data_IF_409426944884
#
_entry.id   IF_409426944884
#
_cell.length_a   1.000
_cell.length_b   1.000
_cell.length_c   1.000
_cell.angle_alpha   90.00
_cell.angle_beta   90.00
_cell.angle_gamma   90.00
#
_symmetry.space_group_name_H-M   'P 1'
#
loop_
_entity.id
_entity.type
_entity.pdbx_description
1 polymer ?
#
# COMPACT_ATOMS: atom_id res chain seq x y z
N UNK A 1 1.25 12.26 53.87
CA UNK A 1 0.71 12.72 51.63
C UNK A 1 1.17 11.49 50.79
N UNK A 2 0.12 11.34 50.11
CA UNK A 2 -0.72 10.44 49.34
C UNK A 2 -0.47 11.04 48.28
N UNK A 3 0.56 9.86 47.13
CA UNK A 3 0.96 10.31 45.61
C UNK A 3 -0.63 9.84 45.42
N UNK A 4 -1.43 10.72 44.67
CA UNK A 4 -2.77 10.27 44.16
C UNK A 4 -2.26 9.55 42.37
N UNK A 5 -3.03 8.53 42.65
CA UNK A 5 -2.60 7.75 41.43
C UNK A 5 -3.32 7.73 40.20
N UNK A 6 -2.45 7.36 39.01
CA UNK A 6 -2.99 7.56 37.75
C UNK A 6 -4.19 7.02 37.48
N UNK A 7 -4.62 7.74 36.89
CA UNK A 7 -6.35 7.19 36.19
C UNK A 7 -5.96 6.92 34.69
N UNK A 8 -6.31 5.41 35.72
CA UNK A 8 -6.65 4.33 34.50
C UNK A 8 -7.64 3.67 34.91
N UNK A 9 -8.69 3.51 33.37
CA UNK A 9 -10.05 2.98 34.29
C UNK A 9 -9.86 1.83 34.28
N UNK A 10 -10.02 0.77 35.08
CA UNK A 10 -9.97 -1.05 35.46
C UNK A 10 -10.78 -1.25 33.82
N UNK A 11 -10.17 -2.23 33.30
CA UNK A 11 -10.77 -3.39 32.78
C UNK A 11 -12.50 -3.87 33.34
N UNK A 12 -12.15 -3.73 34.20
CA UNK A 12 -13.73 -3.86 34.99
C UNK A 12 -15.00 -3.05 34.28
N UNK A 13 -14.55 -1.49 34.62
CA UNK A 13 -15.17 -0.81 34.13
C UNK A 13 -15.72 -0.94 32.48
N UNK A 14 -14.50 -0.93 31.68
CA UNK A 14 -14.91 -1.26 30.52
C UNK A 14 -16.00 -2.22 29.76
N UNK A 15 -16.00 -3.61 30.84
CA UNK A 15 -16.78 -4.67 30.37
C UNK A 15 -17.98 -4.16 30.62
N UNK A 16 -18.31 -3.24 32.27
CA UNK A 16 -19.45 -2.99 32.58
C UNK A 16 -20.47 -1.87 31.14
N UNK A 17 -19.62 -1.25 30.96
CA UNK A 17 -19.44 0.28 29.99
C UNK A 17 -20.15 -0.60 28.52
N UNK A 18 -19.68 -1.66 28.31
CA UNK A 18 -20.00 -2.86 26.93
C UNK A 18 -21.34 -3.57 27.31
N UNK A 19 -21.32 -4.15 28.39
CA UNK A 19 -22.65 -4.64 28.88
C UNK A 19 -23.92 -3.78 28.93
N UNK A 20 -23.71 -2.48 29.02
CA UNK A 20 -24.92 -1.54 29.19
C UNK A 20 -25.35 -0.81 27.16
N UNK A 21 -24.03 -0.77 26.74
CA UNK A 21 -24.42 -0.67 25.46
C UNK A 21 -24.69 -1.72 24.61
N UNK A 22 -24.09 -2.98 24.57
CA UNK A 22 -24.78 -3.77 24.10
C UNK A 22 -26.29 -4.50 24.20
N UNK A 23 -26.55 -4.08 26.10
CA UNK A 23 -27.85 -4.51 25.96
C UNK A 23 -28.88 -3.05 25.84
N UNK A 24 -28.67 -1.94 25.17
CA UNK A 24 -29.36 -0.69 25.10
C UNK A 24 -29.47 -1.18 23.23
N UNK A 25 -28.52 -1.35 22.62
CA UNK A 25 -28.30 -2.06 20.97
C UNK A 25 -29.82 -3.10 20.77
N UNK A 26 -29.24 -3.89 21.46
CA UNK A 26 -30.38 -5.09 21.79
C UNK A 26 -31.80 -5.22 22.26
N UNK A 27 -31.85 -4.23 22.10
CA UNK A 27 -33.43 -3.96 22.97
C UNK A 27 -34.12 -2.57 21.27
N UNK A 28 -33.21 -2.14 20.64
CA UNK A 28 -33.10 -1.24 19.73
C UNK A 28 -32.67 -0.01 19.96
N UNK A 29 -32.24 0.20 21.07
CA UNK A 29 -32.19 1.79 22.00
C UNK A 29 -31.22 2.24 21.11
N UNK A 30 -31.08 3.57 20.85
CA UNK A 30 -29.98 4.12 20.31
C UNK A 30 -29.40 4.50 21.61
N UNK A 31 -27.74 4.45 21.77
CA UNK A 31 -27.02 4.11 22.65
C UNK A 31 -26.35 5.72 23.14
N UNK A 32 -27.79 6.52 23.56
CA UNK A 32 -26.57 8.24 23.63
C UNK A 32 -26.88 8.34 25.09
N UNK A 33 -25.69 9.26 25.53
CA UNK A 33 -25.10 9.40 26.68
C UNK A 33 -26.15 9.28 27.84
N UNK A 34 -27.41 9.67 27.18
CA UNK A 34 -28.53 9.90 28.73
C UNK A 34 -28.85 8.48 29.16
N UNK A 35 -29.02 7.48 27.89
CA UNK A 35 -29.52 6.46 27.68
C UNK A 35 -28.57 5.76 28.15
N UNK A 36 -27.50 5.89 28.02
CA UNK A 36 -26.03 4.82 28.86
C UNK A 36 -25.94 4.83 30.55
N UNK A 37 -26.21 6.38 30.72
CA UNK A 37 -26.13 6.65 31.71
C UNK A 37 -27.50 6.24 32.70
N UNK A 38 -28.66 6.67 31.84
CA UNK A 38 -29.65 5.37 32.50
C UNK A 38 -29.63 4.34 33.24
N UNK A 39 -29.05 3.59 31.86
CA UNK A 39 -28.73 2.49 32.37
C UNK A 39 -27.53 1.56 33.12
N UNK A 40 -26.43 2.20 32.97
CA UNK A 40 -25.92 2.50 34.10
C UNK A 40 -25.59 2.95 35.70
N UNK A 41 -26.63 3.73 35.78
CA UNK A 41 -27.08 3.72 36.65
C UNK A 41 -28.15 2.36 37.22
N UNK A 42 -29.16 1.90 36.51
CA UNK A 42 -29.86 0.64 36.29
C UNK A 42 -28.86 -0.38 37.37
N UNK A 43 -27.88 -0.40 36.18
CA UNK A 43 -27.16 -2.00 36.33
C UNK A 43 -25.80 -1.98 36.97
N UNK A 44 -25.40 -1.00 37.32
CA UNK A 44 -24.02 -1.07 37.93
C UNK A 44 -23.96 0.49 39.25
N UNK A 45 -24.94 1.08 39.02
CA UNK A 45 -25.48 2.40 40.38
C UNK A 45 -24.41 3.17 40.19
N UNK A 46 -23.86 3.55 38.86
CA UNK A 46 -23.13 4.50 38.06
C UNK A 46 -23.81 6.06 38.67
N UNK A 47 -23.56 7.39 39.12
CA UNK A 47 -23.72 8.23 38.63
C UNK A 47 -23.57 8.37 37.12
N UNK A 48 -24.40 9.82 36.89
CA UNK A 48 -24.54 10.28 35.88
C UNK A 48 -22.99 10.86 35.88
N UNK A 49 -21.93 11.93 36.27
CA UNK A 49 -20.88 12.26 36.22
C UNK A 49 -20.15 10.82 36.38
N UNK A 50 -20.13 10.18 37.16
CA UNK A 50 -19.11 8.68 37.03
C UNK A 50 -19.33 7.68 35.45
N UNK A 51 -20.46 8.36 35.10
CA UNK A 51 -20.56 7.64 33.46
C UNK A 51 -19.87 8.42 32.26
N UNK A 52 -20.50 9.74 32.87
CA UNK A 52 -19.61 10.58 31.77
C UNK A 52 -18.16 10.54 32.28
N UNK A 53 -17.20 10.77 33.07
CA UNK A 53 -15.97 10.49 33.40
C UNK A 53 -15.63 8.66 33.05
N UNK A 54 -16.00 7.58 33.03
CA UNK A 54 -15.97 6.61 32.51
C UNK A 54 -16.20 6.46 30.97
N UNK A 55 -17.24 7.55 30.08
CA UNK A 55 -17.03 7.88 28.55
C UNK A 55 -15.92 8.92 28.22
N UNK A 56 -15.57 9.57 29.26
CA UNK A 56 -14.40 10.93 28.45
C UNK A 56 -13.15 10.06 28.55
N UNK A 57 -12.23 10.70 27.55
CA UNK A 57 -11.37 10.55 27.11
C UNK A 57 -10.62 9.78 27.61
N UNK A 58 -9.68 8.82 26.74
CA UNK A 58 -8.14 8.40 26.85
C UNK A 58 -7.14 9.27 26.49
N UNK A 59 -6.58 9.37 27.16
CA UNK A 59 -5.42 10.41 27.19
C UNK A 59 -4.46 10.23 26.38
N UNK A 60 -4.34 8.51 26.28
CA UNK A 60 -3.09 8.37 25.32
C UNK A 60 -4.22 7.16 24.40
N UNK A 61 -3.36 6.91 23.06
CA UNK A 61 -3.73 6.05 22.10
C UNK A 61 -3.68 4.68 22.88
N UNK A 62 -3.68 3.63 22.33
CA UNK A 62 -3.31 2.21 22.31
C UNK A 62 -2.51 1.45 21.54
N UNK A 63 -2.53 2.27 20.29
CA UNK A 63 -2.04 1.73 19.17
C UNK A 63 -0.46 2.78 19.14
N UNK A 64 0.52 1.73 19.01
CA UNK A 64 2.12 2.56 18.74
C UNK A 64 2.02 3.80 17.56
N UNK A 65 1.92 4.79 17.38
CA UNK A 65 2.04 5.34 16.79
C UNK A 65 3.06 5.43 15.26
N UNK A 66 4.27 4.91 15.11
CA UNK A 66 4.69 4.47 14.32
C UNK A 66 4.44 3.21 13.59
N UNK A 67 4.50 1.99 14.26
CA UNK A 67 3.54 0.79 13.42
C UNK A 67 2.56 0.50 13.51
N UNK A 68 1.87 1.01 14.45
CA UNK A 68 0.35 1.21 14.46
C UNK A 68 -0.45 0.09 14.63
N UNK A 69 0.68 -1.09 15.54
CA UNK A 69 0.06 -2.14 16.50
C UNK A 69 -0.14 -1.67 17.63
N UNK A 70 -1.08 -2.41 18.65
CA UNK A 70 -1.05 -2.83 20.15
C UNK A 70 -0.05 -3.24 20.62
N UNK A 71 -0.13 -3.81 21.84
CA UNK A 71 0.87 -4.01 22.68
C UNK A 71 1.55 -3.22 23.64
N UNK A 72 2.86 -3.75 24.48
CA UNK A 72 3.03 -2.56 25.57
C UNK A 72 3.70 -1.26 24.84
N UNK A 73 2.93 -0.32 25.27
CA UNK A 73 3.45 0.94 24.51
C UNK A 73 3.62 1.89 25.69
N UNK A 74 4.98 3.17 25.45
CA UNK A 74 5.06 3.78 26.23
C UNK A 74 4.18 5.23 26.38
N UNK A 75 3.35 5.94 26.97
CA UNK A 75 2.33 7.38 27.03
C UNK A 75 3.70 8.37 26.42
N UNK A 76 3.41 9.58 25.92
CA UNK A 76 3.97 10.65 25.94
C UNK A 76 3.98 11.35 27.16
N UNK A 77 4.28 12.05 27.90
CA UNK A 77 3.79 13.32 28.56
C UNK A 77 3.27 14.48 27.97
N UNK A 78 3.71 14.96 26.59
CA UNK A 78 3.25 15.98 25.99
C UNK A 78 2.51 15.41 25.06
N UNK A 79 1.89 14.52 24.66
CA UNK A 79 0.54 14.41 23.77
C UNK A 79 0.07 12.62 24.38
N UNK A 80 -0.92 12.37 23.77
CA UNK A 80 -1.76 11.40 23.54
C UNK A 80 -0.86 10.32 22.57
N UNK A 81 -0.16 10.58 21.99
CA UNK A 81 0.65 9.38 21.99
C UNK A 81 1.53 8.43 22.35
N UNK A 82 1.71 7.21 21.78
CA UNK A 82 2.41 6.11 22.44
C UNK A 82 3.07 5.32 21.38
N UNK A 83 4.23 4.81 21.62
CA UNK A 83 5.29 4.12 20.77
C UNK A 83 5.77 3.26 21.88
N UNK A 84 5.67 1.63 21.14
CA UNK A 84 6.44 0.65 21.33
C UNK A 84 8.43 0.93 22.17
N UNK A 85 8.90 0.54 22.82
CA UNK A 85 10.20 0.83 23.59
C UNK A 85 10.75 1.08 21.60
N UNK A 86 10.96 -0.34 20.98
CA UNK A 86 12.06 0.09 19.74
C UNK A 86 11.84 0.56 18.90
N UNK A 87 10.23 1.25 18.76
CA UNK A 87 9.73 2.58 18.10
C UNK A 87 10.11 3.76 18.22
N UNK A 88 10.25 3.95 19.12
CA UNK A 88 10.75 5.35 19.68
C UNK A 88 11.91 6.24 19.78
N UNK A 89 12.85 5.34 18.70
CA UNK A 89 14.44 5.47 18.59
C UNK A 89 15.15 6.59 18.77
N UNK A 90 15.39 7.36 19.86
CA UNK A 90 16.23 8.28 20.53
C UNK A 90 15.69 8.39 21.82
N UNK A 91 15.03 7.41 22.47
CA UNK A 91 15.16 7.67 24.26
C UNK A 91 16.35 6.68 24.84
N UNK A 92 16.85 7.80 25.93
CA UNK A 92 17.91 7.03 26.48
C UNK A 92 17.58 5.95 27.36
N UNK A 93 18.50 4.77 27.25
CA UNK A 93 18.62 3.88 28.56
C UNK A 93 18.35 4.79 30.02
N UNK A 94 17.55 5.07 30.86
CA UNK A 94 17.29 4.99 31.73
C UNK A 94 15.97 4.90 32.39
N UNK A 95 16.06 4.20 33.77
CA UNK A 95 15.13 3.69 34.74
C UNK A 95 15.02 5.45 35.26
N UNK A 96 13.74 5.60 35.45
CA UNK A 96 13.15 6.72 36.28
C UNK A 96 12.50 8.10 35.45
N UNK A 97 13.04 8.41 34.26
CA UNK A 97 12.94 9.79 33.54
C UNK A 97 11.24 10.19 32.67
N UNK A 98 10.60 10.80 32.88
CA UNK A 98 9.40 11.01 32.02
C UNK A 98 9.56 10.87 30.84
N UNK A 99 8.66 9.63 29.74
CA UNK A 99 8.92 9.90 28.39
C UNK A 99 8.63 10.84 27.21
N UNK A 100 9.17 11.53 26.51
CA UNK A 100 8.38 12.91 25.60
C UNK A 100 8.94 12.35 24.43
N UNK A 101 7.81 12.04 23.62
CA UNK A 101 8.25 11.76 22.27
C UNK A 101 8.65 12.53 20.95
N UNK A 102 9.55 11.94 19.71
CA UNK A 102 9.99 12.80 18.90
C UNK A 102 9.14 13.91 18.12
N UNK A 103 7.99 13.86 18.29
CA UNK A 103 6.95 14.46 17.53
C UNK A 103 7.05 15.97 18.70
N UNK A 104 6.45 15.22 19.39
CA UNK A 104 6.33 16.58 20.95
C UNK A 104 8.16 17.59 21.40
N UNK A 105 8.89 16.63 21.06
CA UNK A 105 10.43 17.36 20.81
C UNK A 105 10.96 18.30 19.57
N UNK A 106 10.05 17.74 18.37
CA UNK A 106 10.35 18.42 17.31
C UNK A 106 9.33 19.81 17.04
N UNK A 107 8.02 19.96 18.04
CA UNK A 107 7.19 20.78 17.78
C UNK A 107 7.39 21.90 18.66
N UNK A 108 8.66 21.42 19.98
CA UNK A 108 9.15 22.32 20.62
C UNK A 108 9.89 23.40 20.04
N UNK A 109 10.42 22.88 18.76
CA UNK A 109 11.48 23.44 17.66
C UNK A 109 10.91 24.32 16.80
N UNK A 110 9.53 24.29 16.64
CA UNK A 110 8.74 24.79 15.46
C UNK A 110 8.55 26.21 15.84
N UNK A 111 8.83 26.84 14.74
CA UNK A 111 8.24 28.43 14.77
C UNK A 111 6.90 28.72 14.88
N UNK A 112 6.19 29.81 15.11
CA UNK A 112 4.92 30.07 14.86
C UNK A 112 4.95 30.66 13.67
N UNK A 113 4.02 30.32 12.73
CA UNK A 113 3.36 30.96 11.23
C UNK A 113 1.86 32.22 11.65
N UNK A 114 1.89 33.32 11.12
CA UNK A 114 0.17 33.99 10.99
C UNK A 114 -0.05 33.01 10.33
N UNK A 115 -1.59 32.70 11.44
CA UNK A 115 -3.00 31.75 10.83
C UNK A 115 -3.21 32.22 9.14
N UNK A 116 -3.06 33.43 9.18
CA UNK A 116 -4.03 34.39 7.77
C UNK A 116 -3.03 33.73 6.10
N UNK A 117 -1.57 33.77 6.56
CA UNK A 117 -0.08 33.40 5.52
C UNK A 117 -0.36 32.08 5.67
N UNK A 118 -0.77 31.00 6.81
CA UNK A 118 -0.50 29.99 6.87
C UNK A 118 -1.66 29.46 6.13
N UNK A 119 -2.83 30.01 6.45
CA UNK A 119 -3.80 29.46 5.48
C UNK A 119 -3.99 29.47 3.79
N UNK A 120 -3.49 30.71 3.40
CA UNK A 120 -3.13 31.01 1.83
C UNK A 120 -2.40 29.92 1.70
N UNK A 121 -1.70 29.66 2.11
CA UNK A 121 -0.13 28.76 2.24
C UNK A 121 -0.80 26.90 1.74
N UNK A 122 -1.61 26.52 3.12
CA UNK A 122 -2.13 25.37 3.24
C UNK A 122 -3.30 25.31 2.53
N UNK A 123 -4.42 26.23 2.02
CA UNK A 123 -5.47 25.51 1.43
C UNK A 123 -5.11 25.06 0.32
N UNK A 124 -4.84 25.25 -0.85
CA UNK A 124 -4.31 24.33 -1.97
C UNK A 124 -3.81 22.87 -1.71
N UNK A 125 -3.02 22.82 -0.36
CA UNK A 125 -2.81 21.18 -0.57
C UNK A 125 -3.52 20.55 0.25
N UNK A 126 -4.87 21.24 0.71
CA UNK A 126 -6.07 20.74 1.10
C UNK A 126 -7.04 20.44 0.21
N UNK A 127 -6.82 21.18 -1.05
CA UNK A 127 -7.69 20.87 -1.64
C UNK A 127 -7.21 19.85 -2.84
N UNK A 128 -5.81 19.36 -2.83
CA UNK A 128 -5.09 18.75 -3.55
C UNK A 128 -5.48 17.12 -3.24
N UNK A 129 -5.35 17.20 -1.25
CA UNK A 129 -6.00 16.20 -0.43
C UNK A 129 -7.39 15.96 -0.89
N UNK A 130 -8.26 16.76 -0.81
CA UNK A 130 -9.40 16.16 -1.41
C UNK A 130 -9.63 15.76 -2.38
N UNK A 131 -8.68 16.30 -3.43
CA UNK A 131 -8.99 15.97 -5.04
C UNK A 131 -8.54 14.30 -4.86
N UNK A 132 -7.07 14.04 -5.00
CA UNK A 132 -6.27 12.90 -4.89
C UNK A 132 -7.62 11.68 -3.74
N UNK A 133 -8.09 11.66 -3.19
CA UNK A 133 -8.62 11.31 -1.88
C UNK A 133 -9.98 10.87 -2.63
N UNK A 134 -10.37 11.73 -3.49
CA UNK A 134 -11.91 11.41 -4.43
C UNK A 134 -12.78 11.40 -3.38
N UNK A 135 -12.97 12.44 -2.30
CA UNK A 135 -13.63 12.86 -1.61
C UNK A 135 -14.34 11.31 -0.10
N UNK A 136 -13.06 10.47 -0.54
CA UNK A 136 -13.40 9.41 0.47
C UNK A 136 -13.20 9.73 2.10
N UNK A 137 -12.04 10.45 2.33
CA UNK A 137 -11.67 10.99 3.41
C UNK A 137 -12.36 12.30 3.70
N UNK A 138 -13.48 12.61 3.70
CA UNK A 138 -14.02 13.95 3.89
C UNK A 138 -14.70 13.78 5.23
N UNK A 139 -15.49 12.37 5.70
CA UNK A 139 -16.07 12.24 7.02
C UNK A 139 -15.72 10.45 6.88
N UNK A 140 -15.17 10.94 8.17
CA UNK A 140 -14.83 9.53 8.69
C UNK A 140 -15.32 9.09 9.78
N UNK A 141 -16.42 8.00 10.06
CA UNK A 141 -15.72 6.55 9.14
C UNK A 141 -16.76 7.10 7.98
N UNK A 142 -16.02 6.44 6.51
CA UNK A 142 -16.88 6.49 5.32
C UNK A 142 -18.40 5.35 5.57
N UNK A 143 -19.26 5.66 4.72
CA UNK A 143 -20.43 5.64 4.65
C UNK A 143 -20.76 3.97 4.05
N UNK A 144 -19.42 3.63 3.64
CA UNK A 144 -19.76 2.45 2.85
C UNK A 144 -19.15 1.36 2.99
N UNK A 145 -18.68 1.46 4.63
CA UNK A 145 -17.86 0.04 4.52
C UNK A 145 -18.16 -0.57 6.06
N UNK A 146 -18.03 -1.67 6.26
CA UNK A 146 -18.22 -3.00 7.31
C UNK A 146 -17.99 -2.43 9.03
N UNK A 147 -17.57 -1.74 9.44
CA UNK A 147 -17.26 -1.05 10.34
C UNK A 147 -18.49 -0.07 11.00
N UNK A 148 -19.13 -0.32 12.07
CA UNK A 148 -19.98 0.58 12.77
C UNK A 148 -19.43 1.50 13.40
N UNK A 149 -19.95 3.46 13.66
CA UNK A 149 -19.87 4.25 13.35
C UNK A 149 -18.52 3.79 15.11
N UNK A 150 -19.51 3.33 16.04
CA UNK A 150 -18.96 3.32 17.03
C UNK A 150 -18.00 2.08 17.62
N UNK A 151 -17.55 1.39 16.48
CA UNK A 151 -16.18 0.77 16.34
C UNK A 151 -15.00 1.76 16.31
N UNK A 152 -15.25 2.16 15.12
CA UNK A 152 -14.00 3.92 15.24
C UNK A 152 -14.00 4.38 15.71
N UNK A 153 -14.92 4.82 16.64
CA UNK A 153 -14.27 5.51 18.29
C UNK A 153 -13.97 4.86 19.15
N UNK A 154 -14.55 3.86 19.11
CA UNK A 154 -13.87 3.13 20.27
C UNK A 154 -12.08 2.70 19.95
N UNK A 155 -11.74 2.58 19.16
CA UNK A 155 -9.96 2.15 18.76
C UNK A 155 -9.42 3.25 18.85
N UNK A 156 -9.64 4.67 18.53
CA UNK A 156 -9.09 5.81 18.28
C UNK A 156 -8.99 7.24 19.45
N UNK A 157 -8.07 7.45 20.30
CA UNK A 157 -8.01 8.39 21.35
C UNK A 157 -8.21 9.98 20.47
N UNK A 158 -8.17 10.22 19.35
CA UNK A 158 -8.45 11.59 19.12
C UNK A 158 -8.85 11.21 17.50
N UNK A 159 -10.27 11.72 16.55
CA UNK A 159 -10.39 11.60 15.61
C UNK A 159 -10.28 13.12 14.84
N UNK A 160 -9.62 12.56 13.44
CA UNK A 160 -9.55 13.51 12.62
C UNK A 160 -9.89 12.94 10.93
N UNK A 161 -10.54 14.14 10.43
CA UNK A 161 -11.03 14.10 8.59
C UNK A 161 -10.85 15.14 8.03
N UNK A 162 -11.04 15.28 6.83
CA UNK A 162 -10.35 16.20 5.76
C UNK A 162 -11.18 17.51 6.19
N UNK A 163 -12.70 16.91 6.46
CA UNK A 163 -13.75 17.60 7.03
C UNK A 163 -13.12 18.83 7.93
N UNK A 164 -12.67 18.00 9.57
CA UNK A 164 -12.08 18.55 10.44
C UNK A 164 -10.89 19.11 10.37
N UNK A 165 -9.85 19.14 9.67
CA UNK A 165 -8.76 19.36 9.20
C UNK A 165 -8.86 20.85 8.48
N UNK A 166 -10.18 20.87 7.58
CA UNK A 166 -10.51 22.18 6.98
C UNK A 166 -10.77 23.26 7.52
N UNK A 167 -11.81 22.61 8.98
CA UNK A 167 -12.24 23.67 10.04
C UNK A 167 -11.49 24.00 10.97
N UNK A 168 -10.35 23.42 10.80
CA UNK A 168 -9.05 23.77 11.70
C UNK A 168 -7.83 24.86 10.95
N UNK A 169 -7.98 24.50 9.85
CA UNK A 169 -7.29 25.45 8.80
C UNK A 169 -8.11 26.99 8.96
N UNK A 170 -9.53 26.76 8.79
CA UNK A 170 -10.61 27.97 8.71
C UNK A 170 -10.82 28.80 9.87
N UNK A 171 -10.58 28.20 11.35
CA UNK A 171 -10.49 28.26 12.29
C UNK A 171 -9.14 29.27 13.19
N UNK A 172 -7.99 28.83 11.88
CA UNK A 172 -6.75 29.29 12.74
C UNK A 172 -6.19 28.52 13.83
N UNK A 173 -6.28 27.51 14.24
CA UNK A 173 -6.33 26.20 15.04
C UNK A 173 -4.36 25.78 14.76
N UNK A 174 -3.95 26.01 13.52
CA UNK A 174 -2.34 25.35 13.13
C UNK A 174 -1.19 26.91 13.18
N UNK A 175 -0.12 25.91 13.95
CA UNK A 175 0.45 27.14 14.19
C UNK A 175 1.69 26.83 13.25
N UNK A 176 1.98 26.12 12.23
CA UNK A 176 2.85 25.59 11.60
C UNK A 176 2.45 24.72 10.28
N UNK A 177 3.32 24.43 9.49
CA UNK A 177 2.41 23.51 8.42
C UNK A 177 2.73 21.73 9.05
N UNK A 178 4.16 22.02 9.94
CA UNK A 178 3.67 20.59 10.61
C UNK A 178 3.43 20.24 11.58
N UNK A 179 2.19 21.36 12.27
CA UNK A 179 1.00 20.97 12.88
C UNK A 179 -0.39 20.46 12.47
N UNK A 180 -0.31 20.94 10.86
CA UNK A 180 -0.98 20.99 10.20
C UNK A 180 -0.62 19.75 9.55
N UNK A 181 0.64 18.73 9.16
CA UNK A 181 0.82 17.57 8.40
C UNK A 181 0.60 16.44 9.58
N UNK A 182 0.77 17.06 10.96
CA UNK A 182 0.48 15.89 12.05
C UNK A 182 -1.02 15.68 12.26
N UNK A 183 -1.77 16.50 12.00
CA UNK A 183 -3.17 15.86 11.52
C UNK A 183 -3.62 14.74 10.14
N UNK A 184 -3.13 15.33 9.47
CA UNK A 184 -2.46 14.06 8.13
C UNK A 184 -2.01 12.51 8.43
N UNK A 185 -0.91 13.06 9.57
CA UNK A 185 -0.51 11.38 9.73
C UNK A 185 -1.24 11.12 10.76
N UNK A 186 -1.90 11.75 11.58
CA UNK A 186 -3.24 11.21 12.77
C UNK A 186 -4.25 10.30 12.02
N UNK A 187 -4.79 10.95 10.98
CA UNK A 187 -5.63 10.57 9.83
C UNK A 187 -5.59 9.03 9.46
N UNK A 188 -4.13 9.05 8.97
CA UNK A 188 -3.76 7.76 8.40
C UNK A 188 -3.35 7.21 9.37
N UNK A 189 -3.09 7.21 10.50
CA UNK A 189 -3.00 6.22 11.67
C UNK A 189 -3.68 5.53 11.80
N UNK A 190 -5.55 6.46 12.26
CA UNK A 190 -6.91 6.34 12.68
C UNK A 190 -7.36 5.19 11.44
N UNK A 191 -6.89 5.50 10.31
CA UNK A 191 -7.71 4.53 9.11
C UNK A 191 -6.55 3.30 8.89
N UNK A 192 -5.05 3.79 9.30
CA UNK A 192 -4.71 2.24 9.40
C UNK A 192 -5.34 1.23 10.61
N UNK A 193 -5.30 1.81 12.15
CA UNK A 193 -5.83 1.06 12.98
C UNK A 193 -7.28 0.13 12.72
N UNK A 194 -8.09 1.13 12.38
CA UNK A 194 -9.21 0.89 11.87
C UNK A 194 -9.38 -0.40 11.02
N UNK A 195 -8.96 0.24 10.08
CA UNK A 195 -9.31 -0.89 8.66
C UNK A 195 -8.44 -1.55 8.13
N UNK A 196 -6.69 -1.34 8.88
CA UNK A 196 -5.87 -2.16 8.61
C UNK A 196 -5.10 -1.59 7.25
N UNK A 197 -3.85 -2.13 7.41
CA UNK A 197 -2.67 -1.22 6.89
C UNK A 197 -3.02 -1.59 5.06
N UNK A 198 -3.35 -3.09 4.84
CA UNK A 198 -3.47 -3.09 3.65
C UNK A 198 -4.92 -2.73 3.23
N UNK A 199 -6.33 -2.11 3.21
CA UNK A 199 -7.21 -1.56 3.45
C UNK A 199 -7.21 -0.65 2.17
N UNK A 200 -7.91 -0.72 1.13
CA UNK A 200 -8.11 0.64 0.14
C UNK A 200 -8.04 1.98 0.87
N UNK A 201 -8.92 2.36 1.59
CA UNK A 201 -9.01 3.66 2.44
C UNK A 201 -7.57 4.03 3.05
N UNK A 202 -6.75 2.66 3.61
CA UNK A 202 -5.48 2.60 3.61
C UNK A 202 -4.20 3.59 3.24
N UNK A 203 -4.66 2.80 1.90
CA UNK A 203 -3.24 3.43 0.74
C UNK A 203 -3.92 4.32 -0.05
N UNK A 204 -5.20 4.90 -0.33
CA UNK A 204 -5.74 5.98 -0.79
C UNK A 204 -4.85 7.45 0.62
N UNK A 205 -5.68 7.13 1.91
CA UNK A 205 -4.86 7.74 3.25
C UNK A 205 -3.22 8.03 3.25
N UNK A 206 -2.77 6.85 2.45
CA UNK A 206 -1.01 7.35 2.32
C UNK A 206 -0.75 8.04 1.17
N UNK A 207 -1.32 7.69 0.25
CA UNK A 207 -0.91 8.46 -1.14
C UNK A 207 -1.46 9.98 -0.64
N UNK A 208 -2.19 10.50 -0.12
CA UNK A 208 -2.78 11.82 0.22
C UNK A 208 -1.73 11.75 1.43
N UNK A 209 -1.39 11.74 2.20
CA UNK A 209 -0.33 12.10 3.07
C UNK A 209 0.98 12.39 2.71
N UNK A 210 1.45 11.28 1.73
CA UNK A 210 2.78 11.41 0.99
C UNK A 210 2.95 12.60 0.01
N UNK A 211 1.88 12.76 -0.85
CA UNK A 211 1.74 13.63 -1.61
C UNK A 211 1.49 15.03 -0.90
N UNK A 212 0.81 16.03 0.04
CA UNK A 212 0.96 16.83 0.62
C UNK A 212 2.16 16.82 1.41
N UNK A 213 3.26 15.82 2.39
CA UNK A 213 4.25 16.44 2.75
C UNK A 213 4.88 16.41 1.84
N UNK A 214 5.21 16.23 0.22
CA UNK A 214 6.05 15.95 -0.24
C UNK A 214 6.09 17.82 -1.26
N UNK A 215 4.76 18.34 -1.25
CA UNK A 215 5.06 19.51 -1.55
C UNK A 215 5.32 20.68 -0.49
N UNK A 216 4.80 20.52 0.72
CA UNK A 216 5.19 20.92 2.24
C UNK A 216 6.87 21.21 2.08
N UNK A 217 7.76 19.97 1.98
CA UNK A 217 8.57 19.38 2.11
C UNK A 217 9.63 20.10 0.85
N UNK A 218 9.42 20.11 -0.12
CA UNK A 218 10.31 20.85 -1.44
C UNK A 218 9.99 22.28 -1.14
N UNK A 219 8.91 22.85 -0.76
CA UNK A 219 8.74 24.46 -0.70
C UNK A 219 9.81 25.25 0.73
N UNK A 220 9.71 24.00 1.44
CA UNK A 220 10.56 24.21 2.53
C UNK A 220 12.34 24.47 1.98
N UNK A 221 12.39 23.41 1.09
CA UNK A 221 14.11 23.67 0.49
C UNK A 221 14.43 24.80 -0.40
N UNK A 222 13.38 25.10 -0.76
CA UNK A 222 13.60 26.84 -2.02
C UNK A 222 13.85 27.73 -0.86
N UNK A 223 13.26 27.76 0.33
CA UNK A 223 13.49 29.08 0.74
C UNK A 223 14.72 29.38 1.72
N UNK A 224 14.90 27.85 1.86
CA UNK A 224 16.78 27.81 2.71
C UNK A 224 17.60 28.17 1.80
N UNK A 225 17.58 28.04 0.08
CA UNK A 225 18.46 28.10 -0.63
C UNK A 225 18.65 29.32 -0.94
N UNK A 226 17.57 30.53 -0.81
CA UNK A 226 17.48 31.96 -1.38
C UNK A 226 18.11 32.65 -0.07
N UNK A 227 18.12 32.09 1.13
CA UNK A 227 18.01 33.05 2.47
C UNK A 227 19.92 32.43 2.58
N UNK A 228 20.52 31.42 1.96
CA UNK A 228 21.95 31.37 2.00
C UNK A 228 22.81 32.36 1.49
N UNK A 229 22.24 33.20 0.49
CA UNK A 229 23.39 33.56 -0.47
C UNK A 229 23.67 35.44 0.17
N UNK A 230 23.08 35.63 1.50
CA UNK A 230 23.84 36.61 2.64
C UNK A 230 24.69 36.29 3.83
N UNK A 231 25.32 35.20 4.00
CA UNK A 231 26.05 34.78 5.34
C UNK A 231 27.17 33.44 5.09
N UNK A 232 27.99 34.04 3.56
CA UNK A 232 29.21 33.06 3.43
C UNK A 232 30.35 33.45 4.39
N UNK A 233 30.39 33.17 6.24
CA UNK A 233 31.20 32.36 6.57
C UNK A 233 31.46 31.80 7.67
N UNK A 234 31.60 30.21 7.82
CA UNK A 234 32.52 29.62 8.45
C UNK A 234 32.42 27.99 8.59
N UNK A 235 33.45 27.51 8.36
CA UNK A 235 33.66 26.49 8.27
C UNK A 235 32.99 24.91 8.28
N UNK A 236 33.22 23.99 7.13
CA UNK A 236 31.71 22.95 6.90
C UNK A 236 32.26 21.97 8.51
N UNK A 237 31.14 21.44 9.29
CA UNK A 237 30.91 20.63 9.96
C UNK A 237 29.96 19.54 8.87
N UNK A 238 30.91 18.43 8.68
CA UNK A 238 30.64 16.94 8.35
C UNK A 238 29.24 16.60 8.59
N UNK A 239 28.34 16.49 7.85
CA UNK A 239 26.71 16.26 8.21
C UNK A 239 26.97 14.37 8.09
N UNK A 240 26.66 13.66 9.18
CA UNK A 240 26.51 12.59 9.08
C UNK A 240 25.33 12.20 8.47
N UNK A 241 25.55 11.75 7.49
CA UNK A 241 24.55 10.36 6.32
C UNK A 241 23.41 10.01 7.70
N UNK A 242 22.45 10.34 7.48
CA UNK A 242 21.13 9.29 8.18
C UNK A 242 20.16 9.36 6.61
N UNK A 243 20.93 8.99 5.60
CA UNK A 243 19.60 7.81 4.86
C UNK A 243 19.27 6.77 5.45
N UNK A 244 17.50 7.26 5.36
CA UNK A 244 16.76 6.25 5.95
C UNK A 244 16.61 5.12 4.95
N UNK A 245 17.60 4.43 4.72
CA UNK A 245 17.53 3.08 3.42
C UNK A 245 15.62 2.35 4.11
N UNK A 246 15.08 2.91 2.95
CA UNK A 246 13.84 2.23 3.10
C UNK A 246 13.68 0.73 1.85
N UNK A 247 15.13 0.17 1.96
CA UNK A 247 15.34 -0.45 1.40
C UNK A 247 16.47 -1.78 1.57
N UNK A 248 16.18 -2.71 2.53
CA UNK A 248 17.35 -3.66 2.94
C UNK A 248 17.02 -4.48 3.82
N UNK A 249 15.88 -4.68 4.76
CA UNK A 249 15.61 -5.64 5.77
C UNK A 249 14.29 -6.71 5.66
N UNK A 250 13.93 -7.06 4.36
CA UNK A 250 13.42 -8.17 4.31
C UNK A 250 13.72 -9.68 4.54
N UNK A 251 15.66 -9.87 4.72
CA UNK A 251 16.22 -10.76 4.83
C UNK A 251 17.59 -11.02 5.75
N UNK A 252 16.74 -10.73 7.21
CA UNK A 252 16.95 -11.71 8.10
C UNK A 252 15.97 -11.29 9.84
N UNK A 253 15.41 -12.63 9.63
CA UNK A 253 14.93 -13.12 11.16
C UNK A 253 16.07 -14.23 12.09
N UNK A 254 16.56 -12.81 13.26
CA UNK A 254 17.41 -13.53 14.03
C UNK A 254 16.82 -14.73 14.78
N UNK A 255 17.58 -15.68 14.40
CA UNK A 255 17.18 -17.32 15.32
C UNK A 255 17.25 -17.23 16.58
N UNK A 256 17.31 -16.28 17.02
CA UNK A 256 18.05 -16.15 18.66
C UNK A 256 17.85 -15.07 19.33
N UNK A 257 16.17 -15.29 19.57
CA UNK A 257 15.68 -14.26 20.70
C UNK A 257 15.82 -15.16 21.62
N UNK A 258 17.20 -14.64 22.69
CA UNK A 258 17.52 -15.46 23.73
C UNK A 258 16.50 -15.17 24.70
N UNK A 259 16.78 -16.76 25.36
CA UNK A 259 16.05 -16.63 26.96
C UNK A 259 16.04 -15.61 27.77
N UNK A 260 14.92 -13.99 27.50
CA UNK A 260 14.68 -12.94 28.44
C UNK A 260 14.27 -13.80 29.59
N UNK A 261 15.14 -13.58 30.29
CA UNK A 261 14.56 -14.19 32.08
C UNK A 261 13.61 -13.15 32.42
N UNK A 262 12.33 -13.97 32.12
CA UNK A 262 11.35 -13.08 32.31
C UNK A 262 10.38 -14.13 33.58
N UNK A 263 12.24 -14.49 35.12
CA UNK A 263 11.77 -15.35 36.01
C UNK A 263 11.52 -13.80 37.26
N UNK A 264 9.98 -13.86 36.95
CA UNK A 264 9.24 -12.38 38.10
C UNK A 264 9.52 -13.59 39.62
N UNK A 265 10.29 -13.27 40.25
CA UNK A 265 11.03 -13.80 41.45
C UNK A 265 10.14 -12.58 42.49
N UNK A 266 9.27 -11.77 42.63
CA UNK A 266 8.18 -11.02 43.43
C UNK A 266 7.53 -11.91 44.03
N UNK A 267 6.41 -12.62 42.82
CA UNK A 267 5.58 -13.14 43.18
C UNK A 267 5.57 -14.11 44.66
N UNK A 268 7.11 -14.66 44.45
CA UNK A 268 6.91 -15.66 46.02
C UNK A 268 7.65 -14.72 46.90
N UNK A 269 8.33 -13.31 46.46
CA UNK A 269 8.70 -13.06 48.05
C UNK A 269 7.37 -12.15 48.87
N UNK A 270 6.40 -12.14 47.92
CA UNK A 270 5.29 -11.15 49.12
C UNK A 270 4.26 -12.41 49.50
N UNK A 271 4.68 -13.28 49.64
CA UNK A 271 3.63 -14.61 50.63
C UNK A 271 3.53 -14.48 52.24
N UNK A 272 2.83 -14.15 52.61
CA UNK A 272 2.64 -13.13 54.09
C UNK A 272 3.33 -14.29 55.17
N UNK A 273 4.63 -13.72 55.54
CA UNK A 273 5.13 -14.73 56.29
C UNK A 273 4.50 -15.21 57.88
N UNK A 274 4.15 -16.08 58.15
CA UNK A 274 3.89 -17.32 59.00
C UNK A 274 4.56 -18.19 59.84
N UNK A 275 4.74 -18.51 61.03
CA UNK A 275 5.93 -18.70 61.41
C UNK A 275 5.63 -19.99 62.27
N UNK A 276 5.01 -20.88 61.22
CA UNK A 276 4.23 -22.31 60.92
C UNK A 276 5.62 -23.39 60.56
N UNK A 277 5.58 -24.38 60.78
CA UNK A 277 6.40 -25.43 60.77
C UNK A 277 6.13 -25.88 58.96
N UNK A 278 4.70 -25.69 58.67
CA UNK A 278 4.32 -25.93 57.26
C UNK A 278 4.64 -24.88 56.20
N UNK A 279 5.52 -23.80 56.65
CA UNK A 279 5.52 -22.73 55.47
C UNK A 279 6.50 -23.06 54.64
N UNK A 280 8.02 -23.61 54.85
CA UNK A 280 8.75 -24.29 53.90
C UNK A 280 8.48 -25.33 52.82
N UNK A 281 7.39 -26.30 53.38
CA UNK A 281 7.08 -26.83 52.09
C UNK A 281 5.68 -26.21 51.87
N UNK A 282 4.72 -25.41 51.81
CA UNK A 282 4.00 -24.77 51.40
C UNK A 282 4.41 -23.81 50.26
N UNK A 283 6.19 -23.28 50.64
CA UNK A 283 6.30 -22.08 49.81
C UNK A 283 7.46 -22.71 48.59
N UNK A 284 7.69 -24.34 48.76
CA UNK A 284 8.26 -25.16 47.60
C UNK A 284 6.89 -25.31 46.49
N UNK A 285 5.57 -26.07 46.82
CA UNK A 285 4.73 -26.25 46.36
C UNK A 285 4.34 -24.98 45.36
N UNK A 286 3.87 -23.78 46.22
CA UNK A 286 4.08 -22.88 45.51
C UNK A 286 4.80 -22.60 44.06
N UNK A 287 5.97 -22.45 44.64
CA UNK A 287 6.81 -22.83 43.58
C UNK A 287 7.15 -23.37 42.26
N UNK A 288 7.28 -24.87 42.65
CA UNK A 288 7.17 -25.83 41.92
C UNK A 288 5.79 -25.95 40.91
N UNK A 289 4.83 -25.24 42.00
CA UNK A 289 3.47 -25.50 40.99
C UNK A 289 3.46 -24.00 39.92
N UNK A 290 4.29 -23.16 40.29
CA UNK A 290 4.58 -21.50 39.28
C UNK A 290 5.47 -22.04 38.09
N UNK A 291 6.62 -23.08 38.51
CA UNK A 291 7.16 -23.24 37.28
C UNK A 291 6.78 -24.10 36.47
N UNK A 292 5.97 -24.87 36.72
CA UNK A 292 5.22 -25.81 35.98
C UNK A 292 4.42 -25.09 35.02
N UNK A 293 3.17 -24.10 35.82
CA UNK A 293 2.59 -23.41 35.09
C UNK A 293 3.09 -22.61 33.78
N UNK A 294 4.13 -21.88 34.25
CA UNK A 294 5.22 -21.08 33.20
C UNK A 294 5.78 -21.69 32.37
N UNK A 295 6.02 -22.93 32.60
CA UNK A 295 6.88 -23.94 31.41
C UNK A 295 5.76 -24.41 30.69
N UNK A 296 4.65 -24.45 30.71
CA UNK A 296 3.19 -25.30 29.73
C UNK A 296 2.87 -23.52 29.26
N UNK A 297 3.09 -22.71 29.78
CA UNK A 297 2.45 -21.43 29.29
C UNK A 297 3.21 -20.89 28.16
N UNK A 298 4.60 -20.75 28.00
CA UNK A 298 5.93 -20.66 27.61
C UNK A 298 5.63 -21.76 26.04
N UNK A 299 5.67 -23.16 26.70
CA UNK A 299 5.73 -24.09 25.47
C UNK A 299 4.12 -23.37 24.44
N UNK A 300 3.27 -23.58 24.93
CA UNK A 300 2.01 -23.24 24.50
C UNK A 300 1.87 -22.09 23.66
N UNK A 301 2.28 -20.89 24.05
CA UNK A 301 2.92 -19.29 23.19
C UNK A 301 3.98 -19.92 22.26
N UNK A 302 4.95 -20.48 22.44
CA UNK A 302 5.76 -20.82 21.10
C UNK A 302 5.37 -21.90 20.38
N UNK A 303 4.54 -22.50 20.37
CA UNK A 303 3.82 -23.70 19.54
C UNK A 303 3.06 -22.54 18.80
N UNK A 304 2.14 -21.71 19.48
CA UNK A 304 0.86 -20.63 18.89
C UNK A 304 1.71 -20.03 17.78
N UNK A 305 3.18 -19.20 18.37
CA UNK A 305 3.84 -18.20 17.30
C UNK A 305 3.75 -18.48 16.59
N UNK A 306 4.57 -20.42 16.55
CA UNK A 306 5.53 -21.18 15.33
C UNK A 306 4.19 -21.36 14.21
N UNK A 307 2.82 -21.96 14.94
CA UNK A 307 1.77 -21.99 14.13
C UNK A 307 1.18 -20.97 13.49
N UNK A 308 1.30 -19.36 13.55
CA UNK A 308 1.01 -18.71 13.36
C UNK A 308 2.19 -18.17 12.21
N UNK A 309 3.52 -17.92 12.44
CA UNK A 309 4.21 -17.79 11.38
C UNK A 309 4.50 -18.96 10.40
N UNK A 310 4.29 -20.16 10.17
CA UNK A 310 3.85 -21.09 9.72
C UNK A 310 2.59 -20.59 8.50
N UNK A 311 1.52 -20.58 8.89
CA UNK A 311 0.67 -20.09 8.34
C UNK A 311 0.46 -18.97 7.45
N UNK A 312 1.63 -18.08 8.12
CA UNK A 312 1.58 -16.50 7.24
C UNK A 312 2.85 -16.55 6.09
N UNK A 313 3.47 -17.22 6.49
CA UNK A 313 4.61 -18.02 5.60
C UNK A 313 4.00 -18.69 4.57
N UNK A 314 2.98 -19.48 4.44
CA UNK A 314 2.13 -20.70 3.65
C UNK A 314 1.60 -19.46 2.69
N UNK A 315 0.66 -18.83 3.81
CA UNK A 315 -0.35 -17.38 2.63
C UNK A 315 0.61 -16.95 1.67
N UNK A 316 2.01 -16.33 2.17
CA UNK A 316 3.00 -15.40 1.63
C UNK A 316 3.16 -16.19 -0.10
N UNK A 317 3.65 -17.17 0.47
CA UNK A 317 4.53 -18.01 -0.77
C UNK A 317 3.02 -18.72 -1.59
N UNK A 318 1.86 -18.61 -1.12
CA UNK A 318 0.75 -18.79 -2.69
C UNK A 318 0.06 -17.46 -3.00
N UNK A 319 0.52 -16.53 -1.81
CA UNK A 319 -0.20 -15.29 -2.92
C UNK A 319 0.68 -14.67 -4.03
N UNK A 320 2.39 -14.86 -3.49
CA UNK A 320 3.74 -14.56 -4.25
C UNK A 320 3.10 -15.83 -5.59
N UNK A 321 3.14 -16.62 -5.46
CA UNK A 321 3.23 -17.90 -6.49
C UNK A 321 2.16 -17.43 -7.67
N UNK A 322 1.12 -17.04 -7.24
CA UNK A 322 -0.43 -16.65 -7.53
C UNK A 322 0.07 -15.56 -8.59
N UNK A 323 0.65 -14.37 -8.20
CA UNK A 323 1.09 -12.89 -9.09
C UNK A 323 2.26 -13.47 -9.61
N UNK A 324 3.38 -14.37 -9.38
CA UNK A 324 3.93 -14.80 -9.87
C UNK A 324 3.81 -15.44 -11.60
N UNK A 325 2.67 -16.70 -11.12
CA UNK A 325 1.81 -17.00 -12.64
C UNK A 325 0.69 -15.98 -13.45
N UNK A 326 -0.12 -15.39 -12.58
CA UNK A 326 -0.12 -14.36 -13.51
C UNK A 326 0.24 -13.53 -14.40
N UNK A 327 1.77 -12.91 -13.62
CA UNK A 327 2.82 -12.10 -14.35
C UNK A 327 2.96 -12.62 -15.85
N UNK A 328 3.35 -14.27 -15.57
CA UNK A 328 4.21 -15.24 -16.54
C UNK A 328 2.72 -15.58 -17.54
N UNK A 329 1.22 -15.57 -17.16
CA UNK A 329 0.60 -16.28 -17.84
C UNK A 329 0.52 -14.74 -18.83
N UNK A 330 0.10 -13.53 -17.91
CA UNK A 330 0.13 -12.32 -19.37
C UNK A 330 1.50 -11.62 -20.16
N UNK A 331 2.23 -12.21 -19.48
CA UNK A 331 3.35 -11.89 -20.80
C UNK A 331 3.06 -13.43 -21.75
N UNK A 332 2.65 -14.21 -21.44
CA UNK A 332 3.06 -15.24 -22.55
C UNK A 332 1.98 -14.68 -23.35
N UNK A 333 0.93 -14.48 -23.16
CA UNK A 333 -0.37 -13.72 -23.90
C UNK A 333 0.56 -12.78 -24.70
N UNK A 334 0.76 -11.72 -24.52
CA UNK A 334 1.31 -10.52 -24.80
C UNK A 334 2.71 -11.04 -26.28
N UNK A 335 3.40 -11.82 -25.93
CA UNK A 335 4.49 -12.64 -27.14
C UNK A 335 3.36 -13.45 -27.55
N UNK A 336 2.35 -14.10 -27.61
CA UNK A 336 1.57 -15.02 -28.39
C UNK A 336 1.22 -14.28 -29.60
N UNK A 337 0.35 -12.93 -28.60
CA UNK A 337 -0.28 -11.84 -29.43
C UNK A 337 0.76 -11.10 -30.75
N UNK A 338 1.82 -10.81 -29.95
CA UNK A 338 2.53 -9.91 -30.78
C UNK A 338 3.50 -10.47 -31.85
N UNK A 339 3.44 -12.25 -31.64
CA UNK A 339 3.81 -12.91 -32.66
C UNK A 339 2.95 -13.64 -33.97
N UNK A 340 1.77 -13.25 -33.41
CA UNK A 340 0.15 -13.70 -34.43
C UNK A 340 0.19 -12.41 -35.47
N UNK A 341 0.27 -11.34 -34.99
CA UNK A 341 -0.02 -9.97 -35.30
C UNK A 341 1.30 -9.81 -36.28
N UNK A 342 2.88 -10.40 -35.85
CA UNK A 342 3.87 -10.12 -37.07
C UNK A 342 3.42 -11.58 -37.93
N UNK A 343 2.91 -12.50 -37.54
CA UNK A 343 2.99 -13.43 -38.73
C UNK A 343 1.99 -13.34 -39.44
N UNK A 344 0.73 -12.45 -38.87
CA UNK A 344 -0.22 -12.02 -39.87
C UNK A 344 0.10 -11.11 -41.08
N UNK A 345 0.73 -10.45 -40.44
CA UNK A 345 1.64 -8.88 -41.64
C UNK A 345 2.12 -9.60 -42.32
N UNK A 346 2.97 -10.47 -42.00
CA UNK A 346 4.26 -10.78 -43.02
C UNK A 346 3.23 -11.99 -44.02
N UNK A 347 2.10 -12.82 -43.39
CA UNK A 347 1.53 -13.56 -44.36
C UNK A 347 0.42 -12.40 -45.67
N UNK A 348 -0.05 -11.83 -45.37
CA UNK A 348 -0.20 -10.27 -45.83
C UNK A 348 0.40 -9.59 -46.91
N UNK A 349 1.65 -9.55 -46.31
CA UNK A 349 2.85 -9.02 -47.37
C UNK A 349 3.24 -9.90 -48.60
N UNK A 350 3.34 -11.28 -47.90
CA UNK A 350 3.63 -12.43 -49.06
C UNK A 350 2.51 -12.59 -50.12
N UNK A 351 1.23 -12.41 -49.61
CA UNK A 351 0.39 -12.26 -50.29
C UNK A 351 0.21 -11.55 -51.37
N UNK A 352 0.07 -10.42 -50.90
CA UNK A 352 0.21 -9.08 -51.91
C UNK A 352 1.35 -9.21 -53.08
N UNK A 353 2.97 -9.78 -52.55
CA UNK A 353 3.87 -9.67 -53.38
C UNK A 353 3.41 -10.79 -54.66
N UNK A 354 2.76 -11.84 -54.08
CA UNK A 354 2.13 -13.07 -54.97
C UNK A 354 1.32 -12.66 -55.98
N UNK A 355 0.67 -11.43 -55.33
CA UNK A 355 -0.47 -10.60 -56.16
C UNK A 355 -0.38 -10.12 -57.04
N UNK A 356 0.83 -9.06 -56.83
CA UNK A 356 1.68 -8.49 -57.89
C UNK A 356 2.65 -9.27 -58.83
N UNK A 357 3.00 -10.22 -58.31
CA UNK A 357 3.98 -11.05 -58.87
C UNK A 357 3.16 -12.03 -60.59
N UNK A 358 1.99 -12.39 -59.79
CA UNK A 358 0.57 -13.11 -60.87
C UNK A 358 0.15 -11.51 -61.44
N UNK A 359 -0.16 -11.14 -61.40
CA UNK A 359 -0.86 -9.49 -62.22
C UNK A 359 0.49 -9.26 -63.46
N UNK A 360 1.27 -9.08 -62.99
CA UNK A 360 2.49 -8.70 -63.41
C UNK A 360 2.52 -10.01 -65.10
N UNK A 361 2.98 -10.98 -64.43
CA UNK A 361 2.97 -12.27 -65.47
C UNK A 361 1.82 -12.41 -66.34
N UNK A 362 0.61 -12.05 -65.65
CA UNK A 362 -0.62 -11.85 -66.51
C UNK A 362 -0.35 -10.72 -67.42
N UNK A 363 -0.58 -9.81 -67.50
CA UNK A 363 0.13 -8.40 -68.00
C UNK A 363 0.87 -8.99 -69.22
N UNK A 364 2.01 -9.50 -69.02
CA UNK A 364 3.35 -9.94 -69.65
C UNK A 364 2.17 -11.34 -70.84
N UNK A 365 1.90 -11.63 -70.17
CA UNK A 365 0.97 -12.74 -71.34
C UNK A 365 0.20 -12.27 -72.30
N UNK A 366 -0.86 -11.13 -71.58
CA UNK A 366 -1.81 -10.36 -72.54
C UNK A 366 -1.12 -8.99 -73.47
N UNK A 367 -0.23 -9.13 -73.27
CA UNK A 367 0.79 -8.67 -74.30
C UNK A 367 1.52 -9.59 -75.40
N UNK A 368 1.85 -10.52 -74.88
CA UNK A 368 2.48 -11.30 -75.97
C UNK A 368 1.31 -12.41 -76.74
N UNK A 369 0.17 -12.40 -75.97
CA UNK A 369 -1.17 -12.52 -77.14
C UNK A 369 -0.96 -11.65 -78.49
N UNK A 370 -0.73 -10.83 -77.80
CA UNK A 370 -1.60 -10.12 -78.99
C UNK A 370 -0.39 -9.60 -80.17
N UNK A 371 0.95 -10.48 -80.21
CA UNK A 371 2.03 -10.53 -80.82
C UNK A 371 2.00 -11.58 -81.79
N UNK A 372 2.72 -11.97 -83.15
CA UNK A 372 2.54 -13.20 -84.15
C UNK A 372 3.94 -13.39 -83.58
N UNK A 373 4.29 -14.78 -83.52
CA UNK A 373 5.68 -15.57 -82.89
C UNK A 373 6.34 -16.29 -83.72
N UNK A 374 7.05 -15.85 -84.00
CA UNK A 374 7.89 -16.75 -84.99
C UNK A 374 8.31 -18.35 -84.54
N UNK A 375 7.18 -19.46 -85.33
CA UNK A 375 7.39 -20.86 -84.93
C UNK A 375 8.62 -21.70 -84.86
N UNK A 376 9.88 -21.26 -85.32
CA UNK A 376 11.05 -21.97 -84.73
C UNK A 376 11.94 -21.49 -84.08
N UNK A 377 11.53 -20.10 -83.40
CA UNK A 377 12.59 -19.41 -82.31
C UNK A 377 11.23 -18.54 -81.60
N UNK A 378 10.83 -18.47 -81.33
CA UNK A 378 9.86 -17.70 -80.30
C UNK A 378 10.08 -15.84 -80.50
N UNK A 379 10.97 -15.12 -81.53
CA UNK A 379 11.18 -14.25 -81.98
C UNK A 379 9.68 -13.36 -82.36
N UNK A 380 9.44 -12.22 -82.28
CA UNK A 380 8.57 -11.74 -82.99
C UNK A 380 8.54 -11.63 -84.21
N UNK A 381 7.17 -12.46 -84.98
CA UNK A 381 7.40 -13.14 -86.31
C UNK A 381 6.67 -11.64 -87.23
N UNK A 382 7.70 -11.49 -88.05
CA UNK A 382 7.36 -10.09 -89.52
C UNK A 382 7.24 -10.67 -90.50
N UNK A 383 7.30 -12.13 -90.99
CA UNK A 383 6.49 -12.40 -91.96
C UNK A 383 5.65 -13.55 -91.57
N UNK A 384 4.54 -13.79 -91.82
CA UNK A 384 2.89 -14.64 -92.24
C UNK A 384 3.26 -15.52 -93.45
N UNK A 385 2.98 -16.80 -93.28
CA UNK A 385 3.17 -17.60 -93.68
C UNK A 385 1.47 -18.16 -93.99
N UNK A 386 0.98 -18.81 -93.28
CA UNK A 386 -0.51 -19.39 -93.35
C UNK A 386 -1.17 -19.22 -91.82
N UNK A 387 -2.54 -20.08 -91.42
CA UNK A 387 -2.99 -20.15 -89.88
C UNK A 387 -1.91 -20.70 -88.77
N UNK A 388 -1.99 -19.65 -88.18
CA UNK A 388 -0.52 -20.19 -86.77
C UNK A 388 0.68 -20.72 -87.47
N UNK A 389 1.59 -19.84 -88.24
CA UNK A 389 2.31 -20.22 -88.72
C UNK A 389 3.53 -18.88 -88.93
N UNK A 390 3.96 -18.25 -88.32
CA UNK A 390 5.06 -17.17 -89.10
C UNK A 390 6.01 -17.28 -88.63
N UNK A 391 7.41 -16.18 -88.92
CA UNK A 391 8.51 -16.38 -89.10
C UNK A 391 8.85 -14.72 -88.96
N UNK A 392 10.12 -15.20 -87.91
CA UNK A 392 11.12 -13.63 -87.99
C UNK A 392 11.86 -13.17 -88.94
N UNK A 393 12.41 -14.37 -89.70
CA UNK A 393 13.51 -14.60 -90.71
C UNK A 393 13.20 -15.22 -91.82
N UNK A 394 13.64 -15.03 -93.33
CA UNK A 394 13.62 -16.07 -94.39
C UNK A 394 14.37 -17.71 -93.63
N UNK A 395 15.55 -17.32 -92.93
CA UNK A 395 16.54 -18.71 -92.43
C UNK A 395 15.49 -19.29 -91.22
N UNK A 396 14.88 -18.85 -90.43
CA UNK A 396 13.78 -19.60 -89.91
C UNK A 396 12.70 -20.19 -90.73
N UNK A 397 11.92 -19.61 -91.68
CA UNK A 397 11.02 -19.82 -92.29
C UNK A 397 12.07 -21.58 -93.43
N UNK A 398 13.31 -20.94 -94.09
CA UNK A 398 13.73 -22.24 -94.44
C UNK A 398 13.75 -23.38 -93.61
N UNK A 399 14.20 -23.20 -92.39
CA UNK A 399 14.67 -24.34 -91.87
C UNK A 399 12.96 -25.02 -91.16
N UNK A 400 12.35 -24.60 -90.98
CA UNK A 400 10.75 -25.20 -90.90
C UNK A 400 9.93 -25.94 -91.56
N UNK A 401 10.36 -25.33 -93.38
CA UNK A 401 10.02 -25.29 -94.28
C UNK A 401 9.97 -26.99 -94.87
N UNK A 402 11.27 -27.51 -94.64
CA UNK A 402 10.95 -29.06 -95.12
C UNK A 402 9.65 -30.05 -94.51
N UNK A 403 9.19 -29.51 -93.13
CA UNK A 403 8.45 -29.96 -92.48
C UNK A 403 6.74 -29.37 -92.54
N UNK A 404 7.09 -27.93 -92.61
CA UNK A 404 5.79 -27.43 -92.45
C UNK A 404 5.09 -27.81 -94.11
N UNK A 405 5.75 -27.47 -95.14
CA UNK A 405 5.45 -27.50 -96.62
C UNK A 405 4.15 -28.69 -97.08
N UNK A 406 4.14 -29.51 -96.40
CA UNK A 406 3.06 -30.75 -96.02
C UNK A 406 1.75 -30.06 -95.53
N UNK A 407 1.79 -29.15 -94.97
CA UNK A 407 0.79 -28.95 -93.86
C UNK A 407 0.10 -27.76 -94.19
N UNK A 408 1.08 -27.04 -95.15
CA UNK A 408 0.85 -25.32 -95.56
C UNK A 408 -0.37 -25.13 -95.90
N UNK A 409 -1.28 -23.81 -95.66
CA UNK A 409 -2.43 -23.84 -96.07
C UNK A 409 -2.74 -22.58 -96.98
N UNK A 410 -1.56 -21.70 -97.32
CA UNK A 410 -1.68 -20.56 -98.33
C UNK A 410 -1.51 -20.87 -99.48
N UNK A 411 -3.07 -20.56 -100.16
CA UNK A 411 -2.99 -20.76 -101.49
C UNK A 411 -2.00 -20.68 -102.87
N UNK A 412 -1.64 -21.71 -103.29
CA UNK A 412 -0.81 -21.35 -104.33
C UNK A 412 -1.63 -20.42 -105.46
N UNK A 413 -1.15 -19.41 -105.61
CA UNK A 413 -1.85 -18.59 -106.76
C UNK A 413 -0.74 -19.53 -108.46
#
# INVERSE_FOLDING_TARGET
>A
MEAEYSHTVSPDIIRQVWAVINHLQGNSIEPTLNAISTKAEESFRWTFPETESNLEFREHDCFCYVCHEGGFVLPCQGCFRVFHNNCASGGSDTSTEEFVCPVCQMMLREAKVDPTSLREYLEPMLDLANTTSGNVLLNLPSRDESVGTNEFYLLIARNVDLSTIRQKLETGQYHNAKDFLLDFQLMLHNVIVVYGISSNIAQIASDVYQTVYAQIDSESVETEMEGAEEGANEDPVEMSDAHLGYADELHALPSDVAHAQLYDESVIRDLPPHNCPHAPKFKRLIKELHDTWQLAYHEERDRLRSAIREKLTQKFMREQAREDREMQESFSKQLEESRQDLQSRYNQQLKAELKKLSDRHQRQLNELKKKQWCWSCENEAIYHCCWNTSYCSVECQQQHWPTHRTTCRRKTE
#
